data_IF_895099752829
#
_entry.id   IF_895099752829
#
_cell.length_a   1.000
_cell.length_b   1.000
_cell.length_c   1.000
_cell.angle_alpha   90.00
_cell.angle_beta   90.00
_cell.angle_gamma   90.00
#
_symmetry.space_group_name_H-M   'P 1'
#
loop_
_entity.id
_entity.type
_entity.pdbx_description
1 polymer ?
#
# COMPACT_ATOMS: atom_id res chain seq x y z
N UNK A 1 -14.29 -8.53 -0.74
CA UNK A 1 -13.10 -8.27 -1.27
C UNK A 1 -13.03 -7.44 -2.93
N UNK A 2 -12.54 -6.41 -2.89
CA UNK A 2 -12.41 -5.54 -4.23
C UNK A 2 -12.06 -7.13 -5.06
N UNK A 3 -13.08 -7.06 -6.51
CA UNK A 3 -12.30 -7.98 -7.51
C UNK A 3 -11.66 -7.46 -8.51
N UNK A 4 -11.84 -5.76 -8.59
CA UNK A 4 -11.43 -5.19 -9.47
C UNK A 4 -9.67 -4.72 -9.16
N UNK A 5 -8.64 -5.35 -10.50
CA UNK A 5 -7.65 -5.34 -9.88
C UNK A 5 -6.69 -3.74 -9.61
N UNK A 6 -7.51 -2.44 -10.01
CA UNK A 6 -6.71 -1.10 -10.11
C UNK A 6 -7.54 -0.91 -8.41
N UNK A 7 -8.71 -1.36 -8.42
CA UNK A 7 -9.07 -1.21 -6.60
C UNK A 7 -8.58 -1.96 -5.97
N UNK A 8 -7.46 -2.67 -6.10
CA UNK A 8 -6.76 -3.79 -5.05
C UNK A 8 -5.22 -2.91 -5.18
N UNK A 9 -4.91 -2.78 -5.99
CA UNK A 9 -3.88 -2.25 -6.87
C UNK A 9 -3.71 -0.71 -5.58
N UNK A 10 -4.49 0.10 -6.15
CA UNK A 10 -5.13 1.23 -5.56
C UNK A 10 -4.85 1.22 -3.77
N UNK A 11 -5.56 0.49 -3.08
CA UNK A 11 -5.31 0.13 -1.92
C UNK A 11 -3.74 -0.32 -1.33
N UNK A 12 -3.24 -1.52 -2.36
CA UNK A 12 -1.69 -1.38 -1.53
C UNK A 12 -1.19 -0.19 -1.70
N UNK A 13 -0.84 0.23 -2.72
CA UNK A 13 -0.14 2.08 -3.19
C UNK A 13 -0.57 2.38 -1.57
N UNK A 14 -1.84 2.93 -1.39
CA UNK A 14 -2.28 3.85 -0.45
C UNK A 14 -1.63 3.75 1.16
N UNK A 15 -1.57 2.17 1.24
CA UNK A 15 -1.37 1.40 2.76
C UNK A 15 0.40 1.76 2.51
N UNK A 16 1.33 1.14 1.42
CA UNK A 16 2.71 1.55 1.31
C UNK A 16 2.95 3.00 1.67
N UNK A 17 1.98 3.84 0.95
CA UNK A 17 2.36 5.05 0.69
C UNK A 17 2.34 5.46 2.99
N UNK A 18 0.94 5.40 3.45
CA UNK A 18 0.83 5.80 4.32
C UNK A 18 2.09 4.68 5.45
N UNK A 19 2.67 3.53 5.17
CA UNK A 19 3.73 2.95 5.91
C UNK A 19 4.90 3.48 5.65
N UNK A 20 5.03 4.36 4.72
CA UNK A 20 6.06 5.12 4.54
C UNK A 20 5.81 7.28 5.46
N UNK A 21 4.59 7.08 5.62
CA UNK A 21 4.31 8.33 6.22
C UNK A 21 4.44 9.50 5.08
N UNK A 22 4.11 9.23 4.23
CA UNK A 22 3.64 10.09 3.13
C UNK A 22 2.70 10.42 3.08
N UNK A 23 2.48 11.93 2.30
CA UNK A 23 0.95 12.12 1.87
C UNK A 23 0.89 12.07 0.24
N UNK A 24 -0.08 12.27 -0.30
CA UNK A 24 -0.58 11.70 -2.05
C UNK A 24 0.52 13.25 -2.44
N UNK A 25 0.61 14.30 -2.10
CA UNK A 25 1.44 15.41 -2.58
C UNK A 25 3.22 14.98 -2.44
N UNK A 26 4.00 14.67 -1.47
CA UNK A 26 4.84 13.95 -1.27
C UNK A 26 5.26 12.63 -2.11
N UNK A 27 4.08 11.51 -2.79
CA UNK A 27 4.37 10.80 -3.01
C UNK A 27 4.66 11.01 -4.59
N UNK A 28 3.79 11.99 -4.78
CA UNK A 28 3.60 12.30 -6.46
C UNK A 28 5.07 13.42 -6.42
N UNK A 29 5.45 13.87 -6.00
CA UNK A 29 6.70 14.82 -5.51
C UNK A 29 8.03 13.80 -6.55
N UNK A 30 8.13 12.69 -5.25
CA UNK A 30 9.32 11.95 -5.17
C UNK A 30 9.33 11.02 -6.31
N UNK A 31 8.34 10.04 -6.64
CA UNK A 31 7.84 9.34 -8.13
C UNK A 31 8.01 10.64 -9.24
N UNK A 32 7.64 12.11 -9.61
CA UNK A 32 7.36 12.65 -10.59
C UNK A 32 5.93 12.56 -11.10
N UNK A 33 5.16 11.77 -10.64
CA UNK A 33 3.86 11.76 -11.28
C UNK A 33 2.80 12.98 -10.40
N UNK A 34 1.89 13.16 -11.30
CA UNK A 34 0.86 14.57 -10.90
C UNK A 34 -0.21 13.54 -9.87
N UNK A 35 0.20 14.39 -8.69
CA UNK A 35 -0.93 13.99 -7.68
C UNK A 35 -2.42 13.86 -7.74
N UNK A 36 -2.97 14.60 -9.16
CA UNK A 36 -4.09 13.92 -9.32
C UNK A 36 -4.36 12.76 -9.74
N UNK A 37 -3.22 12.53 -10.77
CA UNK A 37 -3.05 11.09 -11.20
C UNK A 37 -3.03 9.80 -10.08
N UNK A 38 -1.73 9.86 -9.45
CA UNK A 38 -1.95 9.44 -8.36
C UNK A 38 -3.17 9.36 -7.32
N UNK A 39 -3.83 10.16 -6.99
CA UNK A 39 -4.72 9.98 -6.39
C UNK A 39 -6.44 9.12 -7.27
N UNK A 40 -5.92 9.04 -8.50
CA UNK A 40 -7.05 8.54 -8.95
C UNK A 40 -6.44 7.10 -9.36
N UNK A 41 -5.25 6.68 -9.23
CA UNK A 41 -5.00 5.44 -9.26
C UNK A 41 -5.17 5.18 -7.71
N UNK A 42 -5.15 5.47 -6.58
CA UNK A 42 -5.38 5.07 -5.13
C UNK A 42 -6.72 4.49 -4.78
N UNK A 43 -7.62 5.17 -5.87
CA UNK A 43 -8.80 4.88 -5.86
C UNK A 43 -9.55 4.01 -6.96
N UNK A 44 -8.46 3.27 -7.62
CA UNK A 44 -8.89 2.06 -8.65
C UNK A 44 -9.27 2.83 -9.96
N UNK A 45 -9.33 4.35 -10.07
CA UNK A 45 -9.89 4.70 -11.25
C UNK A 45 -9.19 4.92 -12.28
N UNK A 46 -8.22 4.51 -12.33
CA UNK A 46 -6.62 4.40 -13.52
C UNK A 46 -5.94 3.22 -13.35
N UNK A 47 -5.71 2.69 -14.94
CA UNK A 47 -5.25 1.94 -14.86
C UNK A 47 -3.73 2.16 -15.35
N UNK A 48 -3.23 2.13 -14.25
CA UNK A 48 -1.44 2.51 -14.29
C UNK A 48 -0.71 1.78 -15.17
N UNK A 49 0.44 2.01 -15.85
CA UNK A 49 1.56 1.85 -17.11
C UNK A 49 2.44 1.24 -16.12
N UNK A 50 3.38 0.15 -16.67
CA UNK A 50 4.32 -0.53 -15.93
C UNK A 50 5.17 0.20 -15.23
N UNK A 51 5.67 1.27 -16.24
CA UNK A 51 7.08 2.45 -15.99
C UNK A 51 6.52 3.21 -14.59
N UNK A 52 5.15 3.80 -14.29
CA UNK A 52 4.63 4.30 -13.33
C UNK A 52 4.63 3.60 -12.15
N UNK A 53 4.19 2.20 -12.04
CA UNK A 53 4.48 1.11 -10.82
C UNK A 53 5.99 1.22 -10.29
N UNK A 54 6.86 0.43 -11.36
CA UNK A 54 8.68 1.34 -11.20
C UNK A 54 8.78 2.38 -10.69
N UNK A 55 8.43 3.70 -10.77
CA UNK A 55 8.11 5.23 -10.37
C UNK A 55 7.98 4.87 -8.84
N UNK A 56 6.79 4.66 -8.54
CA UNK A 56 6.11 4.70 -7.07
C UNK A 56 6.81 3.62 -6.47
N UNK A 57 7.48 2.41 -6.80
CA UNK A 57 7.81 1.27 -6.09
C UNK A 57 9.83 2.21 -5.48
N UNK A 58 10.22 2.55 -6.62
CA UNK A 58 11.09 3.21 -6.36
C UNK A 58 11.08 4.50 -5.65
N UNK A 59 10.38 5.18 -5.86
CA UNK A 59 10.19 6.59 -4.17
C UNK A 59 9.71 6.01 -2.92
N UNK A 60 9.08 4.77 -2.86
CA UNK A 60 8.63 4.02 -1.35
C UNK A 60 9.97 3.00 -1.01
N UNK A 61 10.36 3.06 -1.71
CA UNK A 61 11.68 2.37 -1.18
C UNK A 61 11.25 0.88 -1.13
N UNK A 62 10.62 0.33 -2.10
CA UNK A 62 10.21 -0.85 -2.19
C UNK A 62 10.51 -1.60 -3.62
N UNK A 63 10.27 -3.17 -3.58
CA UNK A 63 10.14 -4.10 -4.78
C UNK A 63 9.04 -3.86 -5.41
N UNK A 64 8.72 -3.86 -6.71
CA UNK A 64 7.41 -3.54 -7.70
C UNK A 64 6.38 -4.56 -7.21
N UNK A 65 7.10 -5.45 -7.09
CA UNK A 65 5.98 -6.94 -6.57
C UNK A 65 5.19 -6.63 -5.43
N UNK A 66 5.83 -5.77 -4.71
CA UNK A 66 5.02 -5.42 -3.15
C UNK A 66 4.07 -4.45 -3.39
N UNK A 67 3.70 -4.18 -4.80
CA UNK A 67 2.35 -3.10 -5.31
C UNK A 67 1.35 -3.80 -5.32
N UNK A 68 1.74 -5.38 -5.42
CA UNK A 68 0.64 -6.01 -6.30
C UNK A 68 0.23 -7.36 -5.23
N UNK A 69 1.31 -7.02 -4.07
CA UNK A 69 0.88 -7.94 -2.77
C UNK A 69 -0.20 -7.48 -2.28
N UNK A 70 -1.40 -8.64 -1.89
CA UNK A 70 -2.49 -8.61 -1.03
C UNK A 70 -2.00 -7.22 0.27
N UNK A 71 -3.06 -6.94 0.64
CA UNK A 71 -2.28 -6.27 1.74
C UNK A 71 -2.03 -7.65 2.97
N UNK A 72 -1.20 -7.65 4.17
CA UNK A 72 -1.20 -8.74 5.03
C UNK A 72 -2.45 -8.51 5.93
N UNK A 73 -3.05 -9.77 6.24
CA UNK A 73 -4.32 -10.17 7.26
C UNK A 73 -4.00 -8.94 8.63
N UNK A 74 -5.00 -8.15 8.93
CA UNK A 74 -5.09 -7.94 10.50
C UNK A 74 -4.42 -8.44 11.63
N UNK A 75 -3.82 -8.71 11.81
CA UNK A 75 -3.66 -9.49 12.85
C UNK A 75 -4.11 -9.03 14.34
N UNK A 76 -5.44 -9.66 14.58
CA UNK A 76 -6.38 -9.42 15.80
C UNK A 76 -5.73 -9.32 16.75
N UNK A 77 -4.96 -9.07 17.55
CA UNK A 77 -4.01 -8.97 18.90
C UNK A 77 -3.04 -10.09 18.88
N UNK A 78 -1.74 -9.46 19.72
CA UNK A 78 -0.72 -9.75 19.91
C UNK A 78 -0.96 -11.08 20.59
N UNK A 79 -0.62 -12.51 20.54
CA UNK A 79 -1.32 -13.40 21.28
C UNK A 79 -0.45 -13.64 22.38
N UNK A 80 0.27 -12.28 22.83
CA UNK A 80 1.12 -12.23 24.36
C UNK A 80 0.06 -12.17 25.47
N UNK A 81 -1.05 -12.54 25.70
CA UNK A 81 -1.75 -12.43 27.00
C UNK A 81 -2.16 -13.96 27.36
N UNK A 82 -1.87 -15.27 27.26
CA UNK A 82 -2.55 -16.28 27.43
C UNK A 82 -1.01 -17.01 28.57
N UNK A 83 0.01 -16.52 29.08
CA UNK A 83 0.89 -16.83 30.13
C UNK A 83 0.56 -15.87 31.09
N UNK A 84 0.02 -16.48 31.68
CA UNK A 84 -0.88 -15.74 33.36
C UNK A 84 -2.06 -16.65 33.68
N UNK A 85 -2.18 -17.97 33.69
CA UNK A 85 -3.00 -19.37 34.58
C UNK A 85 -2.58 -20.10 34.15
N UNK A 86 -1.50 -21.06 35.39
CA UNK A 86 -1.09 -22.06 35.80
C UNK A 86 -0.12 -22.10 36.45
N UNK A 87 -0.55 -21.68 37.66
CA UNK A 87 0.29 -21.47 39.28
C UNK A 87 -0.46 -21.96 40.08
N UNK A 88 -0.72 -23.33 40.27
CA UNK A 88 -1.77 -23.86 40.94
C UNK A 88 -0.86 -25.10 41.37
#
# INVERSE_FOLDING_TARGET
MPTDPRALFGLRLAELRRARGFSQERLALESGIARSYLGGVERGQRNIALLNICRLADALGVPPASLLEPPPPKTSRPESLQLTSLND
#
